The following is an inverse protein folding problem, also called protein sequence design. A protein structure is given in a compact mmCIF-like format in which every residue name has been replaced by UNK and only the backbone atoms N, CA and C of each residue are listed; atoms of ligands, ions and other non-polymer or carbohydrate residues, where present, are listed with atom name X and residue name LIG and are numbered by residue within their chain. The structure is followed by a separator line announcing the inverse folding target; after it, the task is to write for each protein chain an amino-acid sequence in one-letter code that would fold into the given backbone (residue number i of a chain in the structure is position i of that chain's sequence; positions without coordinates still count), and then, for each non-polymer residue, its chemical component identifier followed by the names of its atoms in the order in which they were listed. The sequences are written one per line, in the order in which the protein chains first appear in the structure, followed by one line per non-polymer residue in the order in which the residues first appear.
data_IF_073849204821
#
_entry.id   IF_073849204821
#
_cell.length_a   1.000
_cell.length_b   1.000
_cell.length_c   1.000
_cell.angle_alpha   90.00
_cell.angle_beta   90.00
_cell.angle_gamma   90.00
#
_symmetry.space_group_name_H-M   'P 1'
#
loop_
_entity.id
_entity.type
_entity.pdbx_description
1 polymer ?
#
# COMPACT_ATOMS: atom_id res chain seq x y z
N UNK A 1 -22.30 -59.25 -37.59
CA UNK A 1 -22.74 -58.40 -37.00
C UNK A 1 -21.89 -57.60 -36.57
N UNK A 2 -21.72 -56.62 -36.67
CA UNK A 2 -20.53 -55.33 -36.65
C UNK A 2 -20.65 -54.70 -35.08
N UNK A 3 -19.54 -55.24 -34.00
CA UNK A 3 -19.40 -54.14 -33.02
C UNK A 3 -19.47 -52.80 -33.34
N UNK A 4 -20.40 -51.73 -32.87
CA UNK A 4 -19.93 -50.50 -33.07
C UNK A 4 -18.17 -50.12 -31.86
N UNK A 5 -17.43 -50.06 -32.89
CA UNK A 5 -16.61 -49.15 -32.41
C UNK A 5 -16.75 -48.15 -32.01
N UNK A 6 -17.20 -47.64 -30.22
CA UNK A 6 -17.15 -46.42 -29.83
C UNK A 6 -16.64 -46.23 -28.75
N UNK A 7 -15.46 -45.44 -29.18
CA UNK A 7 -13.96 -44.63 -28.40
C UNK A 7 -14.24 -45.31 -26.47
N UNK A 8 -13.49 -46.32 -25.77
CA UNK A 8 -13.57 -45.70 -24.45
C UNK A 8 -12.62 -44.72 -24.10
N UNK A 9 -12.97 -43.27 -24.56
CA UNK A 9 -12.33 -42.09 -23.10
C UNK A 9 -12.79 -40.94 -23.24
N UNK A 10 -12.68 -40.61 -21.84
CA UNK A 10 -12.85 -39.96 -20.56
C UNK A 10 -13.13 -39.06 -20.39
N UNK A 11 -14.22 -38.93 -19.17
CA UNK A 11 -15.39 -37.68 -19.01
C UNK A 11 -16.56 -38.33 -19.61
N UNK A 12 -17.93 -38.71 -18.81
CA UNK A 12 -19.16 -39.45 -19.08
C UNK A 12 -19.70 -37.85 -19.43
N UNK A 13 -20.88 -37.86 -20.30
CA UNK A 13 -21.71 -36.45 -20.21
C UNK A 13 -22.15 -36.09 -18.49
N UNK A 14 -22.04 -36.95 -17.71
CA UNK A 14 -22.32 -37.21 -16.35
C UNK A 14 -21.31 -36.43 -15.33
N UNK A 15 -20.04 -36.72 -15.94
CA UNK A 15 -19.16 -36.11 -15.51
C UNK A 15 -19.05 -34.78 -15.85
N UNK A 16 -19.39 -34.41 -16.89
CA UNK A 16 -19.46 -33.03 -17.41
C UNK A 16 -20.76 -32.13 -16.69
N UNK A 17 -21.66 -33.34 -16.11
CA UNK A 17 -22.94 -32.18 -15.66
C UNK A 17 -22.58 -31.74 -14.45
N UNK A 18 -21.96 -32.66 -13.79
CA UNK A 18 -21.28 -32.75 -12.26
C UNK A 18 -20.34 -31.70 -12.25
N UNK A 19 -19.23 -31.55 -12.90
CA UNK A 19 -18.22 -30.71 -13.42
C UNK A 19 -18.94 -28.63 -13.61
N UNK A 20 -20.04 -29.09 -14.20
CA UNK A 20 -20.55 -27.58 -14.46
C UNK A 20 -21.65 -27.29 -13.31
N UNK A 21 -22.41 -27.97 -12.69
CA UNK A 21 -23.02 -27.76 -11.75
C UNK A 21 -21.83 -27.44 -10.56
N UNK A 22 -20.69 -27.97 -10.04
CA UNK A 22 -19.89 -27.73 -9.38
C UNK A 22 -19.27 -26.23 -9.80
N UNK A 23 -19.16 -26.15 -10.54
CA UNK A 23 -18.41 -24.31 -11.30
C UNK A 23 -20.11 -23.73 -10.41
N UNK A 24 -21.05 -24.27 -11.23
CA UNK A 24 -22.48 -23.43 -10.41
C UNK A 24 -22.53 -23.09 -9.68
N UNK A 25 -22.48 -23.87 -8.84
CA UNK A 25 -22.45 -24.16 -7.22
C UNK A 25 -21.13 -23.22 -6.61
N UNK A 26 -20.01 -22.61 -7.28
CA UNK A 26 -19.41 -22.07 -6.50
C UNK A 26 -20.38 -20.37 -6.78
N UNK A 27 -21.08 -20.34 -6.30
CA UNK A 27 -22.24 -18.74 -6.18
C UNK A 27 -21.32 -17.64 -5.70
N UNK A 28 -20.89 -17.19 -6.75
CA UNK A 28 -20.04 -15.66 -6.78
C UNK A 28 -21.45 -14.82 -7.14
N UNK A 29 -21.61 -14.07 -6.14
CA UNK A 29 -22.74 -13.01 -5.93
C UNK A 29 -22.28 -11.70 -5.06
N UNK A 30 -22.78 -10.66 -4.30
CA UNK A 30 -22.49 -9.70 -4.03
C UNK A 30 -21.82 -10.08 -2.42
N UNK A 31 -22.55 -10.91 -1.97
CA UNK A 31 -22.25 -11.56 -0.46
C UNK A 31 -21.29 -12.74 -0.41
N UNK A 32 -20.85 -13.06 -1.57
CA UNK A 32 -19.53 -14.07 -1.45
C UNK A 32 -18.37 -13.72 -1.32
N UNK A 33 -17.82 -14.50 0.00
CA UNK A 33 -16.12 -14.23 0.15
C UNK A 33 -15.64 -15.25 -0.17
N UNK A 34 -14.43 -15.13 -0.80
CA UNK A 34 -13.61 -15.68 -1.77
C UNK A 34 -12.22 -15.69 -0.70
N UNK A 35 -11.73 -16.86 -0.65
CA UNK A 35 -10.64 -16.99 0.04
C UNK A 35 -9.47 -17.75 -1.05
N UNK A 36 -8.47 -17.43 -1.15
CA UNK A 36 -7.34 -17.41 -2.39
C UNK A 36 -6.02 -17.86 -1.57
N UNK A 37 -5.32 -19.00 -1.75
CA UNK A 37 -3.99 -19.12 -1.41
C UNK A 37 -2.81 -17.58 -1.83
N UNK A 38 -3.29 -17.66 -3.03
CA UNK A 38 -2.40 -16.03 -3.91
C UNK A 38 -3.44 -15.89 -4.63
N UNK A 39 -3.26 -14.22 -4.98
CA UNK A 39 -3.73 -13.88 -6.43
C UNK A 39 -2.98 -13.05 -7.08
N UNK A 40 -2.51 -12.87 -8.35
CA UNK A 40 -2.22 -12.11 -9.20
C UNK A 40 -3.31 -11.18 -10.05
N UNK A 41 -2.69 -10.15 -9.51
CA UNK A 41 -3.91 -9.24 -10.54
C UNK A 41 -2.87 -8.56 -11.86
N UNK A 42 -3.11 -8.51 -12.90
CA UNK A 42 -2.50 -8.51 -14.07
C UNK A 42 -1.65 -6.82 -14.14
N UNK A 43 -2.80 -6.14 -13.80
CA UNK A 43 -2.93 -4.25 -14.02
C UNK A 43 -3.10 -3.65 -12.85
N UNK A 44 -2.09 -4.65 -11.63
CA UNK A 44 -1.81 -4.07 -10.84
C UNK A 44 0.21 -4.02 -10.57
N UNK A 45 0.61 -2.94 -10.32
CA UNK A 45 2.10 -2.74 -10.37
C UNK A 45 2.99 -3.20 -9.11
N UNK A 46 3.55 -4.25 -9.39
CA UNK A 46 4.29 -4.67 -8.02
C UNK A 46 4.89 -3.66 -7.04
N UNK A 47 5.10 -3.99 -6.14
CA UNK A 47 5.28 -3.47 -4.87
C UNK A 47 4.70 -2.16 -4.20
N UNK A 48 3.79 -1.65 -5.19
CA UNK A 48 2.74 -0.95 -4.77
C UNK A 48 1.30 -0.72 -3.62
N UNK A 49 1.08 0.31 -3.53
CA UNK A 49 -0.26 0.13 -2.58
C UNK A 49 -1.52 -0.23 -3.64
N UNK A 50 -2.55 -0.91 -3.04
CA UNK A 50 -3.73 -1.16 -3.57
C UNK A 50 -4.55 -0.33 -3.08
N UNK A 51 -5.30 -0.14 -3.97
CA UNK A 51 -6.44 0.83 -4.05
C UNK A 51 -7.69 0.88 -4.56
N UNK A 52 -8.91 1.34 -4.40
CA UNK A 52 -9.72 1.14 -5.24
C UNK A 52 -10.04 2.73 -6.04
N UNK A 53 -10.04 2.86 -7.68
CA UNK A 53 -10.11 3.25 -8.38
C UNK A 53 -11.69 4.19 -8.71
N UNK A 54 -11.91 5.42 -8.91
CA UNK A 54 -13.32 6.03 -9.50
C UNK A 54 -14.54 5.22 -9.45
N UNK A 55 -13.93 3.92 -10.33
CA UNK A 55 -14.83 2.47 -10.80
C UNK A 55 -15.04 1.79 -9.80
N UNK A 56 -14.41 2.14 -9.26
CA UNK A 56 -14.48 0.88 -8.04
C UNK A 56 -13.74 -0.84 -7.86
N UNK A 57 -12.44 -0.40 -8.84
CA UNK A 57 -11.85 -1.28 -9.02
C UNK A 57 -10.37 -1.18 -8.28
N UNK A 58 -9.84 -2.13 -8.41
CA UNK A 58 -8.62 -2.29 -7.80
C UNK A 58 -7.46 -2.31 -8.66
N UNK A 59 -6.81 -1.25 -8.04
CA UNK A 59 -5.71 -0.54 -9.17
C UNK A 59 -4.27 -0.49 -7.52
N UNK A 60 -2.93 -0.05 -8.34
CA UNK A 60 -1.93 0.73 -7.79
C UNK A 60 -1.73 1.94 -7.78
N UNK A 61 -1.19 2.88 -6.74
CA UNK A 61 -1.81 4.16 -6.26
C UNK A 61 -0.27 4.13 -5.67
N UNK A 62 0.38 5.36 -5.99
CA UNK A 62 1.89 5.80 -4.79
C UNK A 62 1.08 6.07 -3.65
N UNK A 63 2.09 5.45 -2.32
CA UNK A 63 1.51 6.00 -1.11
C UNK A 63 2.05 7.74 -0.85
N UNK A 64 2.87 8.07 -1.33
CA UNK A 64 3.30 9.31 -1.27
C UNK A 64 1.61 10.32 -1.75
N UNK A 65 0.55 9.57 -2.79
CA UNK A 65 -0.57 10.32 -3.11
C UNK A 65 -1.29 10.60 -1.58
N UNK A 66 -0.96 9.56 -0.87
CA UNK A 66 -2.23 9.98 0.65
C UNK A 66 -1.42 10.23 1.55
N UNK A 67 -0.52 10.48 1.47
CA UNK A 67 0.24 11.09 3.15
C UNK A 67 0.90 12.56 2.65
N UNK A 68 0.56 13.53 1.34
CA UNK A 68 0.69 14.52 1.20
C UNK A 68 0.80 15.91 2.17
N UNK A 69 1.89 16.65 2.51
CA UNK A 69 1.84 18.01 3.14
C UNK A 69 2.19 17.94 4.30
N UNK A 70 2.91 18.50 5.52
CA UNK A 70 3.62 20.21 5.72
C UNK A 70 4.94 19.98 4.66
N UNK A 71 5.13 20.84 3.36
CA UNK A 71 6.44 21.10 3.07
C UNK A 71 7.21 21.59 4.12
N UNK A 72 7.01 22.30 5.42
CA UNK A 72 7.29 23.30 5.86
C UNK A 72 7.58 22.69 7.15
N UNK A 73 7.68 20.93 7.78
CA UNK A 73 8.22 20.59 9.06
C UNK A 73 8.35 19.09 8.43
N UNK A 74 8.16 18.54 7.23
CA UNK A 74 8.74 16.96 7.42
C UNK A 74 8.13 16.89 6.01
N UNK A 75 9.32 17.06 5.13
CA UNK A 75 9.92 16.41 3.83
C UNK A 75 9.55 15.34 3.68
N UNK A 76 8.76 14.86 2.54
CA UNK A 76 8.51 13.71 2.16
C UNK A 76 8.84 13.74 0.83
N UNK A 77 9.92 12.13 0.39
CA UNK A 77 10.29 11.86 -0.90
C UNK A 77 9.74 10.56 -1.44
N UNK A 78 9.29 10.36 -2.66
CA UNK A 78 9.58 9.11 -3.67
C UNK A 78 10.16 9.23 -4.37
N UNK A 79 10.92 7.49 -4.80
CA UNK A 79 11.86 7.97 -5.61
C UNK A 79 11.25 6.87 -6.72
N UNK A 80 10.00 6.08 -6.69
CA UNK A 80 9.38 5.76 -7.69
C UNK A 80 9.50 3.81 -6.62
N UNK A 81 9.78 3.55 -5.95
CA UNK A 81 10.15 1.90 -5.41
C UNK A 81 9.35 1.12 -4.32
N UNK A 82 8.03 2.36 -4.12
CA UNK A 82 6.88 1.84 -3.83
C UNK A 82 6.84 2.45 -2.13
N UNK A 83 7.61 2.43 -1.90
CA UNK A 83 7.91 3.24 -0.49
C UNK A 83 8.33 4.73 -0.29
N UNK A 84 8.20 5.99 0.80
CA UNK A 84 8.33 6.86 0.76
C UNK A 84 9.61 7.42 1.59
N UNK A 85 10.49 8.42 1.52
CA UNK A 85 11.33 8.81 2.83
C UNK A 85 10.82 9.83 3.62
N UNK A 86 10.94 9.97 5.24
CA UNK A 86 10.69 11.15 5.31
C UNK A 86 11.73 11.88 5.96
N UNK A 87 11.57 13.16 6.38
CA UNK A 87 13.12 14.00 6.70
C UNK A 87 12.47 15.26 7.21
N UNK A 88 13.08 15.58 8.08
CA UNK A 88 12.79 17.20 8.37
C UNK A 88 13.96 18.45 7.96
N UNK A 89 13.34 19.42 7.66
CA UNK A 89 14.23 20.21 7.24
C UNK A 89 16.16 20.53 7.14
N UNK A 90 15.94 20.09 8.73
CA UNK A 90 17.09 19.78 9.36
C UNK A 90 17.04 18.97 10.90
N UNK A 91 18.22 18.76 11.40
CA UNK A 91 18.31 17.59 11.97
C UNK A 91 18.07 18.15 13.32
N UNK A 92 16.80 17.63 14.44
CA UNK A 92 16.95 17.77 15.57
C UNK A 92 17.07 17.01 16.59
N UNK A 93 18.02 16.31 16.35
CA UNK A 93 17.98 15.13 17.30
C UNK A 93 19.29 15.74 18.03
N UNK A 94 19.72 15.09 19.53
CA UNK A 94 20.77 15.75 20.88
C UNK A 94 22.15 16.38 19.95
N UNK A 95 22.54 15.39 18.99
CA UNK A 95 24.14 15.94 18.58
C UNK A 95 23.60 17.01 17.30
N UNK A 96 22.82 17.49 16.88
CA UNK A 96 22.58 18.37 15.62
C UNK A 96 23.17 19.70 16.31
N UNK A 97 23.43 20.87 15.24
CA UNK A 97 23.55 21.99 15.54
C UNK A 97 22.30 22.95 14.71
N UNK A 98 20.97 22.48 15.17
CA UNK A 98 19.91 23.49 14.08
C UNK A 98 20.39 25.28 13.99
N UNK A 99 20.04 25.50 13.03
CA UNK A 99 20.09 27.22 12.25
C UNK A 99 18.68 27.35 12.55
N UNK A 100 18.53 28.63 13.22
CA UNK A 100 17.45 29.44 13.36
C UNK A 100 17.17 30.88 13.12
N UNK A 101 16.61 31.36 12.30
CA UNK A 101 17.20 32.83 11.36
C UNK A 101 16.19 33.70 13.19
N UNK A 102 15.58 33.12 13.44
CA UNK A 102 15.17 33.91 15.26
C UNK A 102 14.81 33.13 16.03
N UNK A 103 14.74 33.39 17.04
CA UNK A 103 14.26 32.31 18.54
C UNK A 103 13.55 33.36 19.41
N UNK A 104 12.38 32.67 19.91
CA UNK A 104 11.28 33.46 20.64
C UNK A 104 11.25 32.31 22.11
N UNK A 105 11.94 32.72 23.22
CA UNK A 105 11.89 31.68 24.04
C UNK A 105 10.70 32.53 25.22
N UNK A 106 10.08 31.13 25.60
CA UNK A 106 8.94 31.48 26.95
C UNK A 106 9.63 30.50 27.97
N UNK A 107 8.92 31.00 29.05
CA UNK A 107 9.48 30.12 30.33
C UNK A 107 10.79 30.93 31.02
N UNK A 108 11.55 32.34 30.64
CA UNK A 108 12.28 32.73 31.07
C UNK A 108 11.74 33.57 32.13
N UNK A 109 12.43 33.61 33.43
CA UNK A 109 12.40 34.21 34.89
C UNK A 109 13.08 35.20 34.84
N UNK A 110 12.65 36.41 36.00
CA UNK A 110 13.28 37.61 35.83
C UNK A 110 14.89 37.50 36.63
N UNK A 111 16.47 37.57 35.92
CA UNK A 111 17.27 37.21 36.30
C UNK A 111 17.80 36.06 35.27
N UNK A 112 17.29 35.14 34.20
CA UNK A 112 17.77 34.51 33.36
C UNK A 112 18.91 35.00 32.22
N UNK A 113 20.00 34.39 32.10
CA UNK A 113 20.57 35.19 31.26
C UNK A 113 21.04 34.30 29.92
N UNK A 114 21.12 34.60 28.84
CA UNK A 114 21.16 33.86 27.73
C UNK A 114 22.45 33.63 27.11
N UNK A 115 23.22 32.14 26.87
CA UNK A 115 24.42 32.24 26.49
C UNK A 115 24.55 31.33 25.53
N UNK A 116 24.93 32.49 24.61
CA UNK A 116 25.17 31.97 23.23
C UNK A 116 26.67 31.50 22.59
N UNK A 117 26.66 30.31 23.07
CA UNK A 117 28.08 29.28 22.66
C UNK A 117 28.20 28.05 23.62
N UNK A 118 29.49 27.67 23.62
CA UNK A 118 29.85 26.68 24.35
C UNK A 118 30.00 26.53 26.19
N UNK A 119 29.75 28.35 26.92
CA UNK A 119 29.66 27.94 28.05
C UNK A 119 29.38 29.25 28.55
N UNK A 120 28.62 29.64 29.48
CA UNK A 120 28.02 30.70 30.61
C UNK A 120 28.53 30.43 31.72
#
# INVERSE_FOLDING_TARGET
MGSPNLIPVGVTLNDLRRAVQKLASLRLNADSTLTFTSLTLSDLTASRLVVTDATKTLVSDDLYSWVTETSNQVLIADDGDGTITFSTPQNIHTGASPTFAGLTLSGLTQGSVMFAGAGG
#
